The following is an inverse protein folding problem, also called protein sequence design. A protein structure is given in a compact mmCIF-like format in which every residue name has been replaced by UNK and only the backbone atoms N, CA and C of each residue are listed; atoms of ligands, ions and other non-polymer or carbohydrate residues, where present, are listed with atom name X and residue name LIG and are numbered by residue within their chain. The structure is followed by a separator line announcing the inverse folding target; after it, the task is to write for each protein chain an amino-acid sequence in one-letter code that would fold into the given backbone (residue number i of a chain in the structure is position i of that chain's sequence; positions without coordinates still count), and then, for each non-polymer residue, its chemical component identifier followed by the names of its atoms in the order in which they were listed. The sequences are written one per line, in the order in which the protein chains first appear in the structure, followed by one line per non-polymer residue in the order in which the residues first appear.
data_IF_820920623098
#
_entry.id   IF_820920623098
#
_cell.length_a   1.000
_cell.length_b   1.000
_cell.length_c   1.000
_cell.angle_alpha   90.00
_cell.angle_beta   90.00
_cell.angle_gamma   90.00
#
_symmetry.space_group_name_H-M   'P 1'
#
loop_
_entity.id
_entity.type
_entity.pdbx_description
1 polymer ?
#
# COMPACT_ATOMS: atom_id res chain seq x y z
N UNK A 1 6.04 7.43 -15.29
CA UNK A 1 5.37 7.33 -14.04
C UNK A 1 3.99 6.69 -14.11
N UNK A 2 3.68 6.03 -14.30
CA UNK A 2 2.11 5.46 -13.98
C UNK A 2 1.16 5.98 -12.99
N UNK A 3 0.88 6.94 -13.46
CA UNK A 3 0.15 7.60 -12.23
C UNK A 3 -1.31 6.58 -11.62
N UNK A 4 -1.17 6.14 -10.73
CA UNK A 4 -2.12 4.90 -10.54
C UNK A 4 -3.97 5.64 -10.06
N UNK A 5 -4.01 6.48 -11.04
CA UNK A 5 -5.16 7.09 -10.80
C UNK A 5 -6.37 6.84 -12.00
N UNK A 6 -6.29 5.69 -12.99
CA UNK A 6 -7.33 5.80 -14.02
C UNK A 6 -7.98 4.33 -13.55
N UNK A 7 -7.92 3.13 -12.88
CA UNK A 7 -8.39 2.52 -12.57
C UNK A 7 -8.71 1.47 -11.46
N UNK A 8 -8.83 2.67 -10.17
CA UNK A 8 -9.48 2.17 -8.73
C UNK A 8 -10.59 3.55 -8.60
N UNK A 9 -11.39 2.81 -9.23
CA UNK A 9 -13.09 3.90 -8.99
C UNK A 9 -13.45 3.21 -7.13
N UNK A 10 -12.74 3.31 -6.55
CA UNK A 10 -12.99 3.48 -5.20
C UNK A 10 -12.91 4.38 -4.37
N UNK A 11 -13.55 5.28 -4.30
CA UNK A 11 -13.77 6.47 -3.20
C UNK A 11 -13.25 5.88 -1.92
N UNK A 12 -11.96 6.47 -1.61
CA UNK A 12 -11.81 6.42 0.01
C UNK A 12 -10.87 5.48 0.34
N UNK A 13 -10.17 4.53 -0.79
CA UNK A 13 -9.14 3.36 -0.57
C UNK A 13 -7.98 3.36 -1.27
N UNK A 14 -7.23 4.33 -1.51
CA UNK A 14 -5.86 4.72 -1.40
C UNK A 14 -5.52 6.00 -2.33
N UNK A 15 -6.58 6.92 -2.94
CA UNK A 15 -6.12 8.08 -3.62
C UNK A 15 -4.85 9.15 -2.86
N UNK A 16 -3.90 9.12 -3.74
CA UNK A 16 -2.76 9.78 -3.34
C UNK A 16 -2.15 9.47 -1.87
N UNK A 17 -2.23 8.07 -1.74
CA UNK A 17 -1.60 7.43 -0.58
C UNK A 17 -0.53 6.64 -1.58
N UNK A 18 -0.46 6.22 -2.32
CA UNK A 18 0.50 4.57 -3.02
C UNK A 18 1.48 5.51 -4.75
N UNK A 19 2.16 5.26 -4.75
CA UNK A 19 2.76 5.51 -5.85
C UNK A 19 3.24 4.23 -6.07
N UNK A 20 3.30 3.78 -7.80
CA UNK A 20 3.83 2.80 -8.00
C UNK A 20 4.98 3.10 -9.59
N UNK A 21 6.14 2.76 -9.33
CA UNK A 21 7.44 2.74 -10.27
C UNK A 21 7.88 1.45 -10.48
N UNK A 22 7.70 1.64 -12.32
CA UNK A 22 7.83 -0.14 -12.87
C UNK A 22 9.13 0.27 -13.08
N UNK A 23 10.17 -0.63 -13.01
CA UNK A 23 11.46 -0.86 -13.41
C UNK A 23 11.54 -1.88 -14.66
N UNK A 24 12.64 -2.36 -14.98
CA UNK A 24 12.76 -3.63 -16.08
C UNK A 24 12.76 -4.43 -15.54
N UNK A 25 13.41 -4.81 -13.90
CA UNK A 25 13.78 -5.76 -13.36
C UNK A 25 12.92 -5.76 -12.16
N UNK A 26 12.40 -4.75 -11.57
CA UNK A 26 11.64 -4.56 -10.24
C UNK A 26 10.58 -3.57 -10.47
N UNK A 27 9.48 -3.73 -9.37
CA UNK A 27 8.52 -2.37 -8.90
C UNK A 27 9.18 -1.95 -7.70
N UNK A 28 9.20 -0.62 -8.16
CA UNK A 28 9.62 0.40 -6.64
C UNK A 28 7.96 1.23 -5.96
N UNK A 29 7.52 0.76 -4.97
CA UNK A 29 5.90 0.62 -3.99
C UNK A 29 6.31 1.88 -3.21
N UNK A 30 5.90 2.96 -2.75
CA UNK A 30 5.86 3.92 -2.11
C UNK A 30 4.71 4.16 -1.39
N UNK A 31 4.39 3.90 0.20
CA UNK A 31 3.13 3.96 0.56
C UNK A 31 2.96 5.24 1.55
N UNK A 32 2.14 6.21 1.91
CA UNK A 32 1.84 6.71 2.83
C UNK A 32 0.38 5.63 3.35
N UNK A 33 0.38 4.63 4.43
CA UNK A 33 -0.62 3.71 5.20
C UNK A 33 -1.41 4.99 6.15
N UNK A 34 -2.76 4.62 6.54
CA UNK A 34 -3.58 5.14 6.92
C UNK A 34 -2.89 4.43 8.69
N UNK A 35 -2.86 5.74 9.47
CA UNK A 35 -2.65 5.56 10.89
C UNK A 35 -4.08 5.01 11.74
N UNK A 36 -3.74 4.17 12.90
CA UNK A 36 -5.09 3.78 13.10
C UNK A 36 -5.73 4.84 14.15
N UNK A 37 -5.26 5.76 14.45
CA UNK A 37 -5.81 7.15 14.85
C UNK A 37 -5.52 6.96 16.69
N UNK A 38 -5.77 7.87 17.30
CA UNK A 38 -5.98 7.65 18.74
C UNK A 38 -6.53 6.88 19.59
N UNK A 39 -6.42 6.17 19.97
CA UNK A 39 -7.78 4.91 20.59
C UNK A 39 -8.20 3.40 19.91
N UNK A 40 -7.05 3.98 18.18
CA UNK A 40 -7.73 3.16 17.72
C UNK A 40 -8.81 3.01 17.04
N UNK A 41 -9.60 4.17 16.35
CA UNK A 41 -10.56 4.69 16.12
C UNK A 41 -10.71 3.98 14.56
N UNK A 42 -9.83 4.11 13.49
CA UNK A 42 -9.37 3.64 12.32
C UNK A 42 -9.28 2.27 12.12
N UNK A 43 -9.10 1.43 13.15
CA UNK A 43 -7.88 -0.05 13.26
C UNK A 43 -9.34 -0.88 12.18
N UNK A 44 -10.24 -1.06 12.49
CA UNK A 44 -10.89 -1.75 11.12
C UNK A 44 -10.68 -1.11 9.53
N UNK A 45 -10.83 0.12 9.58
CA UNK A 45 -10.26 0.93 7.90
C UNK A 45 -8.88 0.15 7.82
N UNK A 46 -7.90 0.21 8.67
CA UNK A 46 -6.63 -0.18 8.73
C UNK A 46 -6.55 -1.77 8.30
N UNK A 47 -7.14 -2.71 8.98
CA UNK A 47 -7.32 -3.82 8.71
C UNK A 47 -7.78 -3.83 7.26
N UNK A 48 -9.08 -3.68 6.57
CA UNK A 48 -9.14 -3.67 4.95
C UNK A 48 -8.38 -3.05 4.21
N UNK A 49 -7.48 -2.00 4.55
CA UNK A 49 -6.16 -2.06 3.80
C UNK A 49 -5.56 -2.46 3.96
N UNK A 50 -4.65 -3.40 4.75
CA UNK A 50 -3.88 -3.93 5.04
C UNK A 50 -3.68 -5.71 3.93
N UNK A 51 -5.33 -6.07 4.27
CA UNK A 51 -5.55 -6.70 3.52
C UNK A 51 -6.11 -6.67 2.14
N UNK A 52 -6.32 -5.53 1.54
CA UNK A 52 -6.53 -5.58 -0.38
C UNK A 52 -5.22 -4.92 -0.77
N UNK A 53 -4.14 -4.34 0.05
CA UNK A 53 -3.19 -4.23 -0.40
C UNK A 53 -1.59 -5.23 -0.24
N UNK A 54 -2.20 -5.82 0.78
CA UNK A 54 -1.35 -7.38 0.64
C UNK A 54 -1.47 -8.42 -0.87
N UNK A 55 -2.82 -8.32 -0.86
CA UNK A 55 -3.21 -9.17 -2.47
C UNK A 55 -2.86 -8.35 -3.82
N UNK A 56 -2.86 -6.96 -3.51
CA UNK A 56 -2.01 -6.11 -4.62
C UNK A 56 -0.75 -6.19 -4.97
N UNK A 57 0.21 -6.26 -3.48
CA UNK A 57 1.67 -6.38 -3.56
C UNK A 57 1.88 -8.12 -4.11
N UNK A 58 1.46 -8.92 -3.54
CA UNK A 58 1.41 -10.20 -4.23
C UNK A 58 0.92 -10.66 -5.45
N UNK A 59 0.26 -9.20 -6.14
CA UNK A 59 -0.25 -9.76 -7.34
C UNK A 59 1.26 -9.02 -8.24
N UNK A 60 1.84 -8.35 -7.93
CA UNK A 60 2.85 -7.20 -8.36
C UNK A 60 4.39 -8.39 -8.37
N UNK A 61 4.19 -9.26 -7.25
CA UNK A 61 5.25 -9.85 -7.37
C UNK A 61 5.30 -11.02 -7.56
N UNK A 62 3.99 -11.57 -7.71
CA UNK A 62 4.35 -12.74 -9.10
C UNK A 62 4.79 -12.37 -10.55
N UNK A 63 4.86 -11.21 -10.91
CA UNK A 63 5.45 -10.74 -12.12
C UNK A 63 6.95 -10.09 -11.95
N UNK A 64 7.41 -9.24 -10.82
CA UNK A 64 8.46 -9.16 -11.23
C UNK A 64 9.24 -8.35 -9.52
N UNK A 65 9.74 -8.53 -8.68
CA UNK A 65 10.34 -8.56 -7.54
C UNK A 65 9.87 -7.08 -7.01
N UNK A 66 9.48 -7.04 -6.00
CA UNK A 66 8.27 -5.64 -5.67
C UNK A 66 9.91 -5.50 -4.37
N UNK A 67 10.02 -4.00 -4.45
CA UNK A 67 10.70 -3.01 -3.44
C UNK A 67 9.65 -2.06 -2.95
N UNK A 68 8.86 -2.70 -1.67
CA UNK A 68 8.34 -1.98 -0.73
C UNK A 68 8.67 -0.83 0.68
N UNK A 69 8.10 0.34 0.08
CA UNK A 69 8.95 1.89 0.86
C UNK A 69 7.76 2.60 1.31
N UNK A 70 8.33 3.49 2.47
CA UNK A 70 7.45 5.02 2.70
C UNK A 70 6.78 4.57 4.29
N UNK A 71 6.26 5.32 4.44
CA UNK A 71 5.54 5.45 6.43
C UNK A 71 4.64 4.64 6.28
N UNK A 72 5.04 3.26 6.95
CA UNK A 72 3.71 2.54 7.05
C UNK A 72 3.14 2.10 8.19
N UNK A 73 3.10 3.40 9.05
CA UNK A 73 2.32 3.81 10.27
C UNK A 73 2.38 3.02 11.11
N UNK A 74 3.29 1.88 11.39
CA UNK A 74 3.36 0.60 11.92
C UNK A 74 4.71 0.35 12.54
N UNK A 75 4.78 0.17 13.91
CA UNK A 75 6.24 -0.04 14.58
C UNK A 75 6.21 -1.97 14.24
N UNK A 76 7.16 -2.66 13.30
CA UNK A 76 7.26 -3.61 13.94
C UNK A 76 8.41 -4.05 14.67
N UNK A 77 8.03 -4.46 15.99
CA UNK A 77 8.70 -4.92 16.90
C UNK A 77 8.45 -6.64 16.45
N UNK A 78 9.75 -7.11 16.19
CA UNK A 78 9.49 -8.94 15.85
C UNK A 78 9.75 -8.96 17.34
N UNK A 79 9.24 -10.32 17.92
CA UNK A 79 9.46 -10.99 18.81
C UNK A 79 11.23 -11.06 19.04
#
# INVERSE_FOLDING_TARGET
MMGFDDKCELEGKGKGRIIVAEYENYYVINAYVPNSGRGLVNLEKRKLWDAYYLNFLKGLDSKKPVIYVGDLNKFISSP
#
